data_IF_680601832242
#
_entry.id   IF_680601832242
#
_cell.length_a   1.000
_cell.length_b   1.000
_cell.length_c   1.000
_cell.angle_alpha   90.00
_cell.angle_beta   90.00
_cell.angle_gamma   90.00
#
_symmetry.space_group_name_H-M   'P 1'
#
loop_
_entity.id
_entity.type
_entity.pdbx_description
1 polymer ?
#
# COMPACT_ATOMS: atom_id res chain seq x y z
N UNK A 1 13.99 26.92 -23.58
CA UNK A 1 12.73 26.64 -24.53
C UNK A 1 12.02 25.79 -23.55
N UNK A 2 12.46 24.61 -22.55
CA UNK A 2 11.76 23.86 -21.75
C UNK A 2 10.86 24.89 -20.49
N UNK A 3 11.57 25.93 -20.22
CA UNK A 3 11.08 26.76 -18.89
C UNK A 3 9.78 27.51 -19.32
N UNK A 4 9.61 28.14 -20.47
CA UNK A 4 9.02 28.56 -21.35
C UNK A 4 7.59 27.82 -21.35
N UNK A 5 7.68 26.33 -22.38
CA UNK A 5 6.77 25.66 -21.86
C UNK A 5 6.07 25.40 -20.92
N UNK A 6 6.53 25.15 -19.64
CA UNK A 6 5.92 24.91 -18.38
C UNK A 6 5.68 25.99 -17.88
N UNK A 7 5.24 27.24 -17.71
CA UNK A 7 5.19 28.41 -17.49
C UNK A 7 3.75 28.99 -18.31
N UNK A 8 3.26 28.88 -19.22
CA UNK A 8 2.37 28.49 -20.32
C UNK A 8 1.39 27.91 -19.90
N UNK A 9 1.66 26.61 -19.58
CA UNK A 9 0.65 25.53 -19.04
C UNK A 9 -0.01 25.74 -18.08
N UNK A 10 1.24 25.82 -17.23
CA UNK A 10 0.85 26.42 -15.34
C UNK A 10 -0.18 27.77 -15.40
N UNK A 11 -0.06 28.48 -16.41
CA UNK A 11 -0.89 29.87 -16.41
C UNK A 11 -2.31 28.97 -16.91
N UNK A 12 -2.55 28.49 -17.89
CA UNK A 12 -3.66 27.65 -18.50
C UNK A 12 -4.35 27.25 -17.68
N UNK A 13 -3.65 26.46 -16.54
CA UNK A 13 -4.56 25.70 -15.52
C UNK A 13 -5.00 26.58 -14.62
N UNK A 14 -4.40 28.00 -14.09
CA UNK A 14 -4.63 28.30 -13.35
C UNK A 14 -5.48 29.40 -13.31
N UNK A 15 -5.85 29.85 -14.80
CA UNK A 15 -6.59 30.74 -15.39
C UNK A 15 -7.63 30.34 -16.38
N UNK A 16 -7.80 29.55 -16.59
CA UNK A 16 -8.70 28.56 -17.80
C UNK A 16 -9.87 27.73 -17.20
N UNK A 17 -10.36 27.38 -17.82
CA UNK A 17 -11.59 26.48 -17.86
C UNK A 17 -11.30 24.91 -16.79
N UNK A 18 -10.14 25.14 -17.07
CA UNK A 18 -9.32 23.61 -16.25
C UNK A 18 -8.95 24.03 -14.89
N UNK A 19 -8.96 24.82 -14.53
CA UNK A 19 -8.26 24.67 -13.43
C UNK A 19 -8.53 24.11 -12.45
N UNK A 20 -7.28 23.35 -11.69
CA UNK A 20 -7.12 23.11 -10.82
C UNK A 20 -7.32 23.31 -9.27
N UNK A 21 -7.86 22.83 -8.43
CA UNK A 21 -7.71 23.49 -7.00
C UNK A 21 -6.62 22.64 -6.28
N UNK A 22 -5.59 23.23 -5.61
CA UNK A 22 -4.50 22.51 -4.61
C UNK A 22 -5.41 22.31 -3.17
N UNK A 23 -4.95 21.28 -2.78
CA UNK A 23 -5.28 21.00 -1.19
C UNK A 23 -4.21 20.89 -0.51
N UNK A 24 -4.21 21.22 0.83
CA UNK A 24 -3.36 20.59 2.11
C UNK A 24 -3.93 19.42 2.76
N UNK A 25 -2.92 18.44 2.45
CA UNK A 25 -3.50 16.87 3.23
C UNK A 25 -2.59 17.26 4.69
N UNK A 26 -3.12 17.16 5.74
CA UNK A 26 -2.98 17.42 7.15
C UNK A 26 -1.61 16.90 7.36
N UNK A 27 -1.80 15.49 7.08
CA UNK A 27 -1.12 14.33 7.67
C UNK A 27 0.15 14.05 6.48
N UNK A 28 -0.03 14.93 5.42
CA UNK A 28 1.08 14.41 4.10
C UNK A 28 2.30 14.02 4.35
N UNK A 29 3.02 14.85 5.35
CA UNK A 29 4.65 14.41 5.59
C UNK A 29 4.59 13.49 6.81
N UNK A 30 3.34 12.86 7.79
CA UNK A 30 3.59 11.82 8.28
C UNK A 30 3.60 10.54 7.76
N UNK A 31 2.86 10.56 6.62
CA UNK A 31 2.35 9.83 5.24
C UNK A 31 3.70 9.35 5.10
N UNK A 32 4.35 10.22 4.25
CA UNK A 32 5.73 10.14 3.41
C UNK A 32 6.59 9.63 4.60
N UNK A 33 7.18 9.94 5.35
CA UNK A 33 8.10 9.62 6.25
C UNK A 33 7.72 7.91 6.92
N UNK A 34 5.88 7.82 7.11
CA UNK A 34 5.32 6.33 7.05
C UNK A 34 6.15 5.38 6.32
N UNK A 35 6.28 5.39 4.79
CA UNK A 35 6.31 5.31 4.18
C UNK A 35 7.67 4.04 4.22
N UNK A 36 8.98 4.45 4.56
CA UNK A 36 10.12 4.43 4.62
C UNK A 36 10.10 3.22 5.27
N UNK A 37 9.20 3.21 6.51
CA UNK A 37 8.96 1.47 7.01
C UNK A 37 8.52 0.50 6.27
N UNK A 38 8.54 0.37 5.08
CA UNK A 38 7.92 -0.34 4.06
C UNK A 38 9.37 -0.60 3.10
N UNK A 39 9.83 0.51 2.90
CA UNK A 39 10.96 0.36 2.34
C UNK A 39 12.56 -0.07 2.93
N UNK A 40 12.47 0.67 4.01
CA UNK A 40 13.93 -0.15 4.87
C UNK A 40 13.21 -1.50 5.46
N UNK A 41 11.93 -1.98 5.48
CA UNK A 41 12.22 -3.35 5.66
C UNK A 41 12.07 -4.41 4.34
N UNK A 42 13.82 -3.70 3.85
CA UNK A 42 13.96 -5.11 2.66
C UNK A 42 13.62 -6.62 3.40
N UNK A 43 13.61 -7.67 2.21
CA UNK A 43 13.57 -9.25 2.78
C UNK A 43 15.35 -9.53 2.36
N UNK A 44 15.95 -10.24 2.90
CA UNK A 44 17.04 -10.60 2.82
C UNK A 44 16.69 -11.85 2.11
N UNK A 45 15.78 -12.30 1.91
CA UNK A 45 15.16 -13.69 1.21
C UNK A 45 15.41 -13.86 -0.07
N UNK A 46 16.63 -14.88 -0.44
CA UNK A 46 17.28 -14.84 -1.91
C UNK A 46 15.95 -15.30 -3.06
N UNK A 47 14.75 -16.01 -2.68
CA UNK A 47 14.11 -16.19 -3.64
C UNK A 47 12.83 -15.08 -3.51
N UNK A 48 12.86 -14.41 -2.49
CA UNK A 48 12.04 -13.41 -2.34
C UNK A 48 12.68 -12.17 -2.61
N UNK A 49 14.18 -12.14 -2.81
CA UNK A 49 14.79 -10.31 -3.02
C UNK A 49 13.86 -9.65 -3.90
N UNK A 50 13.80 -10.10 -5.48
CA UNK A 50 13.06 -9.64 -6.04
C UNK A 50 11.56 -8.84 -5.81
N UNK A 51 10.98 -8.66 -5.13
CA UNK A 51 10.23 -8.45 -3.90
C UNK A 51 10.21 -7.38 -3.37
N UNK A 52 11.38 -6.65 -3.17
CA UNK A 52 11.60 -5.77 -2.81
C UNK A 52 11.39 -4.28 -3.90
N UNK A 53 11.96 -4.69 -5.13
CA UNK A 53 11.86 -3.97 -5.97
C UNK A 53 9.47 -3.28 -6.39
N UNK A 54 9.01 -4.42 -6.31
CA UNK A 54 7.66 -4.37 -6.26
C UNK A 54 6.93 -3.25 -5.38
N UNK A 55 7.74 -3.43 -3.67
CA UNK A 55 7.16 -2.63 -2.77
C UNK A 55 7.73 -1.81 -2.64
N UNK A 56 8.74 -1.61 -3.14
CA UNK A 56 9.52 0.25 -3.58
C UNK A 56 8.37 1.02 -4.41
N UNK A 57 8.37 0.34 -6.12
CA UNK A 57 7.00 1.04 -6.66
C UNK A 57 5.82 0.77 -6.04
N UNK A 58 5.41 0.33 -4.84
CA UNK A 58 4.34 0.51 -4.69
C UNK A 58 3.65 1.38 -3.44
N UNK A 59 4.82 2.25 -2.89
CA UNK A 59 5.65 2.98 -1.97
C UNK A 59 5.74 3.87 -2.72
N UNK A 60 6.70 4.52 -3.75
CA UNK A 60 6.51 5.31 -4.74
C UNK A 60 4.96 5.45 -5.54
N UNK A 61 3.99 4.32 -5.83
CA UNK A 61 2.85 5.04 -6.17
C UNK A 61 1.85 5.84 -5.06
N UNK A 62 1.80 5.34 -3.87
CA UNK A 62 1.09 5.84 -2.75
C UNK A 62 1.52 7.56 -2.64
N UNK A 63 3.44 7.69 -1.97
CA UNK A 63 3.79 8.97 -2.46
C UNK A 63 3.50 9.87 -3.50
N UNK A 64 3.61 9.19 -4.64
CA UNK A 64 3.09 10.03 -6.03
C UNK A 64 1.06 10.52 -5.66
N UNK A 65 0.74 9.83 -4.55
CA UNK A 65 -0.76 10.06 -4.73
C UNK A 65 -0.90 11.21 -3.85
N UNK A 66 -0.40 10.91 -3.04
CA UNK A 66 -0.21 12.08 -1.92
C UNK A 66 0.39 13.64 -2.63
N UNK A 67 0.79 13.58 -3.60
CA UNK A 67 1.26 14.81 -4.28
C UNK A 67 0.30 15.18 -5.17
N UNK A 68 -0.30 14.53 -5.83
CA UNK A 68 -0.69 14.58 -6.83
C UNK A 68 -2.62 14.77 -6.07
N UNK A 69 -2.80 14.35 -5.06
CA UNK A 69 -4.06 14.36 -4.33
C UNK A 69 -3.90 16.29 -4.00
N UNK A 70 -2.67 16.72 -3.43
CA UNK A 70 -2.38 17.77 -3.30
C UNK A 70 -2.37 19.25 -4.11
N UNK A 71 -2.08 18.65 -5.25
CA UNK A 71 -2.09 19.30 -6.78
C UNK A 71 -3.32 19.60 -7.31
N UNK A 72 -4.96 18.74 -6.86
CA UNK A 72 -6.31 18.53 -7.17
C UNK A 72 -5.99 17.70 -8.02
N UNK A 73 -4.99 16.82 -8.62
CA UNK A 73 -5.33 15.30 -9.47
C UNK A 73 -5.99 14.28 -9.04
N UNK A 74 -7.20 14.35 -8.43
CA UNK A 74 -8.02 13.31 -7.34
C UNK A 74 -7.84 12.29 -7.82
N UNK A 75 -7.90 11.68 -8.91
CA UNK A 75 -8.70 10.76 -10.14
C UNK A 75 -7.29 9.58 -10.05
N UNK A 76 -6.40 10.82 -10.50
CA UNK A 76 -5.07 10.03 -10.61
C UNK A 76 -4.56 9.75 -8.99
N UNK A 77 -4.70 10.37 -8.01
CA UNK A 77 -4.48 10.38 -6.64
C UNK A 77 -4.79 8.90 -6.23
N UNK A 78 -6.26 8.48 -6.65
CA UNK A 78 -6.78 7.27 -6.19
C UNK A 78 -6.77 6.21 -6.92
N UNK A 79 -6.05 6.47 -7.90
CA UNK A 79 -5.81 5.51 -9.14
C UNK A 79 -4.35 4.79 -8.88
N UNK A 80 -3.66 5.91 -8.03
CA UNK A 80 -1.86 5.96 -7.94
C UNK A 80 -2.37 4.23 -6.52
N UNK A 81 -3.10 4.88 -5.82
CA UNK A 81 -3.23 4.16 -4.06
C UNK A 81 -4.14 3.21 -4.26
N UNK A 82 -5.22 3.00 -5.77
CA UNK A 82 -5.21 1.19 -6.13
C UNK A 82 -4.43 0.54 -6.52
N UNK A 83 -3.38 1.21 -7.40
CA UNK A 83 -1.93 0.63 -8.02
C UNK A 83 -1.05 -0.15 -7.26
N UNK A 84 -0.95 0.86 -5.60
CA UNK A 84 0.25 0.09 -5.27
C UNK A 84 -0.70 -0.99 -4.55
N UNK A 85 -1.51 -1.29 -4.40
CA UNK A 85 -2.59 -2.22 -3.62
C UNK A 85 -2.03 -3.29 -4.63
N UNK A 86 -2.62 -3.15 -5.70
CA UNK A 86 -2.92 -4.01 -7.37
C UNK A 86 -0.95 -4.87 -7.15
N UNK A 87 0.01 -3.99 -7.08
CA UNK A 87 1.54 -3.94 -7.25
C UNK A 87 1.41 -5.15 -6.12
N UNK A 88 1.29 -4.75 -4.58
CA UNK A 88 1.89 -5.90 -3.87
C UNK A 88 0.99 -7.06 -3.91
N UNK A 89 -0.21 -7.58 -4.34
CA UNK A 89 -0.95 -8.25 -4.76
C UNK A 89 -0.64 -9.01 -5.58
N UNK A 90 0.16 -8.83 -6.68
CA UNK A 90 0.62 -8.86 -7.47
C UNK A 90 2.00 -9.46 -7.56
N UNK A 91 3.23 -8.73 -6.41
CA UNK A 91 4.40 -9.10 -5.54
C UNK A 91 3.90 -10.73 -5.22
N UNK A 92 3.05 -10.91 -4.41
CA UNK A 92 2.92 -11.90 -3.62
C UNK A 92 2.26 -13.07 -4.32
N UNK A 93 1.66 -13.14 -5.52
CA UNK A 93 1.14 -13.99 -6.60
C UNK A 93 2.75 -14.15 -7.23
N UNK A 94 3.49 -13.53 -7.54
CA UNK A 94 4.46 -13.92 -9.05
C UNK A 94 5.62 -14.47 -7.81
N UNK A 95 6.06 -14.16 -6.96
CA UNK A 95 6.92 -14.48 -5.58
C UNK A 95 6.32 -16.40 -5.14
N UNK A 96 4.90 -16.51 -5.14
CA UNK A 96 4.62 -17.99 -5.02
C UNK A 96 4.11 -18.73 -6.37
N UNK A 97 4.98 -17.79 -7.35
CA UNK A 97 4.17 -18.39 -9.02
C UNK A 97 5.46 -18.33 -9.58
N UNK A 98 6.73 -18.97 -9.64
CA UNK A 98 7.72 -18.40 -10.46
C UNK A 98 7.77 -18.88 -11.93
N UNK A 99 7.05 -19.33 -12.25
CA UNK A 99 6.51 -19.70 -13.89
C UNK A 99 6.15 -18.00 -14.30
N UNK A 100 5.07 -18.10 -13.73
CA UNK A 100 4.56 -16.53 -13.71
C UNK A 100 4.47 -15.40 -13.98
N UNK A 101 5.79 -15.48 -12.85
CA UNK A 101 6.89 -14.25 -13.05
C UNK A 101 7.65 -14.08 -14.20
N UNK A 102 7.74 -15.29 -14.62
CA UNK A 102 8.73 -15.30 -16.39
C UNK A 102 7.75 -15.33 -17.37
N UNK A 103 6.67 -15.28 -17.07
CA UNK A 103 5.49 -14.84 -18.10
C UNK A 103 5.35 -13.46 -17.68
N UNK A 104 5.38 -12.33 -16.71
CA UNK A 104 5.04 -11.46 -16.88
C UNK A 104 6.43 -10.94 -16.66
N UNK A 105 7.73 -10.95 -16.64
CA UNK A 105 8.87 -10.71 -17.48
C UNK A 105 8.74 -10.18 -18.85
N UNK A 106 7.87 -11.52 -19.97
CA UNK A 106 7.95 -11.61 -21.27
C UNK A 106 6.43 -10.63 -21.76
N UNK A 107 6.09 -9.55 -20.76
CA UNK A 107 4.87 -8.96 -21.02
C UNK A 107 3.38 -9.78 -21.48
N UNK A 108 4.03 -10.77 -21.23
CA UNK A 108 2.29 -11.52 -21.34
C UNK A 108 1.05 -10.79 -20.33
N UNK A 109 -0.24 -11.40 -21.41
CA UNK A 109 -1.17 -10.57 -20.48
C UNK A 109 -1.78 -11.45 -19.32
N UNK A 110 -2.53 -10.79 -18.59
CA UNK A 110 -3.40 -12.36 -17.51
C UNK A 110 -3.10 -12.43 -16.19
N UNK A 111 -2.15 -10.62 -15.78
CA UNK A 111 -2.12 -10.42 -14.51
C UNK A 111 -3.38 -9.84 -13.74
N UNK A 112 -4.63 -9.72 -14.01
CA UNK A 112 -5.83 -9.16 -13.07
C UNK A 112 -5.69 -9.45 -11.53
N UNK A 113 -5.54 -8.68 -11.02
CA UNK A 113 -5.85 -8.35 -9.79
C UNK A 113 -6.68 -9.57 -8.86
N UNK A 114 -7.90 -9.39 -9.27
CA UNK A 114 -9.07 -10.05 -8.71
C UNK A 114 -8.83 -11.92 -9.01
N UNK A 115 -8.32 -12.38 -10.47
CA UNK A 115 -7.46 -13.38 -10.36
C UNK A 115 -6.69 -13.85 -9.56
N UNK A 116 -5.89 -12.68 -9.33
CA UNK A 116 -4.88 -13.28 -8.37
C UNK A 116 -5.04 -13.18 -7.01
N UNK A 117 -5.88 -12.31 -6.31
CA UNK A 117 -6.31 -12.48 -5.07
C UNK A 117 -6.96 -14.00 -4.96
N UNK A 118 -7.98 -14.45 -5.74
CA UNK A 118 -8.89 -15.53 -6.28
C UNK A 118 -7.67 -16.68 -5.90
N UNK A 119 -6.53 -16.64 -7.27
CA UNK A 119 -5.41 -18.14 -6.83
C UNK A 119 -5.33 -18.07 -5.20
N UNK A 120 -4.61 -17.02 -5.16
CA UNK A 120 -3.74 -16.55 -3.52
C UNK A 120 -4.54 -17.29 -2.73
N UNK A 121 -6.21 -16.75 -2.37
CA UNK A 121 -6.73 -17.37 -1.69
C UNK A 121 -6.99 -18.80 -1.74
N UNK A 122 -6.81 -19.47 -2.95
CA UNK A 122 -7.42 -20.85 -3.17
C UNK A 122 -5.80 -22.35 -2.89
N UNK A 123 -5.13 -21.35 -3.48
CA UNK A 123 -4.14 -22.05 -3.43
C UNK A 123 -2.44 -21.67 -2.51
N UNK A 124 -2.74 -20.47 -2.24
CA UNK A 124 -1.33 -20.22 -1.47
C UNK A 124 -1.43 -20.25 0.15
N UNK A 125 -0.68 -21.12 0.81
CA UNK A 125 -0.83 -21.74 2.25
C UNK A 125 -0.75 -20.50 3.15
N UNK A 126 0.45 -19.83 2.91
CA UNK A 126 0.67 -19.07 3.92
C UNK A 126 -0.37 -17.68 3.61
N UNK A 127 -0.72 -17.77 2.39
CA UNK A 127 -1.91 -16.16 2.29
C UNK A 127 -3.29 -16.42 2.72
N UNK A 128 -3.88 -17.81 2.84
CA UNK A 128 -4.78 -18.22 3.45
C UNK A 128 -5.18 -18.61 4.48
N UNK A 129 -3.52 -18.67 5.62
CA UNK A 129 -3.50 -18.57 7.31
C UNK A 129 -3.63 -16.96 7.35
N UNK A 130 -2.87 -16.37 7.07
CA UNK A 130 -2.90 -14.65 7.38
C UNK A 130 -4.81 -14.22 6.91
N UNK A 131 -4.86 -14.88 6.15
CA UNK A 131 -6.46 -14.12 5.50
C UNK A 131 -7.49 -14.88 7.10
N UNK A 132 -7.50 -15.81 7.48
CA UNK A 132 -8.14 -16.72 8.40
C UNK A 132 -7.75 -16.11 9.95
N UNK A 133 -6.54 -15.70 9.45
CA UNK A 133 -6.46 -15.05 11.33
C UNK A 133 -7.01 -13.89 11.12
N UNK A 134 -6.82 -12.86 10.02
CA UNK A 134 -6.89 -11.60 9.97
C UNK A 134 -8.07 -11.37 9.31
N UNK A 135 -9.97 -12.10 9.84
CA UNK A 135 -10.53 -11.54 8.87
C UNK A 135 -11.25 -10.36 8.67
N UNK A 136 -11.16 -9.89 9.83
CA UNK A 136 -11.40 -8.07 9.65
C UNK A 136 -10.26 -7.37 8.80
N UNK A 137 -9.11 -7.02 8.63
CA UNK A 137 -8.42 -6.21 8.54
C UNK A 137 -8.54 -6.60 7.00
N UNK A 138 -8.50 -7.85 6.42
CA UNK A 138 -9.13 -7.94 4.87
C UNK A 138 -10.49 -7.48 4.44
N UNK A 139 -11.56 -7.69 5.76
CA UNK A 139 -13.10 -6.90 5.15
C UNK A 139 -12.88 -5.37 4.59
N UNK A 140 -12.19 -4.54 5.89
CA UNK A 140 -11.86 -3.47 5.91
C UNK A 140 -11.23 -3.13 4.47
N UNK A 141 -10.13 -3.71 4.83
CA UNK A 141 -9.39 -3.45 3.20
C UNK A 141 -10.19 -3.36 1.63
N UNK A 142 -10.96 -4.63 1.87
CA UNK A 142 -11.98 -4.69 0.68
C UNK A 142 -13.11 -3.59 0.38
N UNK A 143 -13.91 -3.39 1.82
CA UNK A 143 -14.18 -2.01 1.22
C UNK A 143 -14.31 -0.43 1.35
N UNK A 144 -12.37 0.26 1.42
CA UNK A 144 -11.82 0.76 0.86
C UNK A 144 -11.83 0.62 -0.19
N UNK A 145 -10.94 -0.44 -1.13
CA UNK A 145 -11.18 -0.61 -2.41
C UNK A 145 -12.14 -0.70 -3.25
N UNK A 146 -13.39 -0.85 -2.80
CA UNK A 146 -14.45 -0.59 -3.25
C UNK A 146 -15.01 0.93 -3.51
N UNK A 147 -14.75 1.91 -2.48
CA UNK A 147 -15.18 2.63 -2.14
C UNK A 147 -13.91 3.40 -3.68
N UNK A 148 -12.78 3.47 -3.10
CA UNK A 148 -11.61 3.98 -4.31
C UNK A 148 -11.95 3.80 -5.62
N UNK A 149 -12.71 2.19 -5.81
CA UNK A 149 -13.38 1.77 -7.38
C UNK A 149 -14.13 2.91 -7.74
N UNK A 150 -14.71 3.71 -6.47
CA UNK A 150 -15.84 4.21 -7.60
C UNK A 150 -15.12 5.72 -7.74
N UNK A 151 -14.10 6.27 -7.22
CA UNK A 151 -13.46 7.28 -7.76
C UNK A 151 -12.97 7.06 -8.99
N UNK A 152 -11.99 5.97 -9.27
CA UNK A 152 -11.55 5.06 -10.48
C UNK A 152 -12.52 5.36 -11.69
N UNK A 153 -13.57 4.90 -11.23
CA UNK A 153 -14.33 4.48 -12.52
C UNK A 153 -15.82 5.21 -12.78
N UNK A 154 -15.49 6.59 -12.20
CA UNK A 154 -16.40 7.55 -12.21
C UNK A 154 -18.02 6.74 -11.88
N UNK A 155 -17.80 5.83 -10.87
CA UNK A 155 -19.52 5.34 -10.48
C UNK A 155 -20.46 6.56 -9.67
N UNK A 156 -21.09 6.80 -10.26
CA UNK A 156 -22.15 8.13 -9.77
C UNK A 156 -21.50 9.71 -10.03
N UNK A 157 -22.25 10.67 -9.98
CA UNK A 157 -22.03 11.95 -10.45
C UNK A 157 -20.92 12.74 -9.04
N UNK A 158 -21.36 11.72 -7.56
CA UNK A 158 -20.26 12.28 -6.51
C UNK A 158 -18.77 11.73 -6.84
N UNK A 159 -18.65 11.16 -7.75
CA UNK A 159 -17.04 10.83 -7.80
C UNK A 159 -16.84 11.63 -9.25
N UNK A 160 -17.19 12.31 -9.57
CA UNK A 160 -16.60 13.28 -10.89
C UNK A 160 -16.07 14.33 -10.36
N UNK A 161 -14.65 14.27 -11.40
CA UNK A 161 -14.28 15.68 -10.93
C UNK A 161 -14.75 16.68 -10.98
N UNK A 162 -15.47 17.37 -11.85
CA UNK A 162 -15.77 18.28 -12.42
C UNK A 162 -16.78 18.94 -10.66
N UNK A 163 -17.83 17.90 -10.03
CA UNK A 163 -18.63 17.53 -8.99
C UNK A 163 -17.93 18.40 -7.89
N UNK A 164 -16.61 18.00 -7.71
CA UNK A 164 -15.55 17.85 -6.60
C UNK A 164 -14.81 19.07 -6.96
N UNK A 165 -14.58 19.50 -8.11
CA UNK A 165 -13.30 20.84 -7.77
C UNK A 165 -14.63 22.30 -8.33
N UNK A 166 -15.72 22.27 -8.65
CA UNK A 166 -16.47 23.26 -9.42
C UNK A 166 -18.03 23.34 -8.07
N UNK A 167 -17.57 23.65 -6.93
CA UNK A 167 -18.72 24.01 -6.06
C UNK A 167 -19.25 25.89 -6.74
N UNK A 168 -20.56 25.79 -6.33
CA UNK A 168 -21.20 26.56 -6.71
C UNK A 168 -21.26 27.65 -5.39
N UNK A 169 -20.74 27.12 -3.97
CA UNK A 169 -21.39 27.89 -2.77
C UNK A 169 -20.33 27.64 -1.70
N UNK A 170 -19.72 28.49 -1.23
CA UNK A 170 -18.82 28.38 -0.16
C UNK A 170 -19.29 27.00 1.38
N UNK A 171 -20.44 27.02 1.45
CA UNK A 171 -20.85 25.68 2.88
C UNK A 171 -21.04 24.61 1.55
N UNK A 172 -21.44 24.58 0.88
CA UNK A 172 -21.18 22.89 -0.45
C UNK A 172 -19.66 22.97 -0.14
N UNK A 173 -18.76 23.68 -0.83
CA UNK A 173 -17.93 23.46 -0.91
C UNK A 173 -17.00 22.72 0.26
N UNK A 174 -17.41 23.49 1.63
CA UNK A 174 -16.49 23.57 2.71
C UNK A 174 -16.43 21.92 2.88
N UNK A 175 -17.86 21.50 3.13
CA UNK A 175 -18.24 19.92 3.08
C UNK A 175 -17.94 18.83 2.34
N UNK A 176 -17.64 19.30 1.18
CA UNK A 176 -17.62 18.40 -0.33
C UNK A 176 -16.14 18.13 0.38
N UNK A 177 -15.20 19.46 0.29
CA UNK A 177 -14.03 19.00 0.34
C UNK A 177 -13.16 18.07 1.73
N UNK A 178 -14.06 18.83 2.91
CA UNK A 178 -13.80 17.59 4.02
C UNK A 178 -13.77 16.29 4.15
N UNK A 179 -14.94 16.20 3.30
CA UNK A 179 -15.19 14.45 2.53
C UNK A 179 -14.07 13.98 1.76
N UNK A 180 -13.51 14.18 0.72
CA UNK A 180 -12.53 14.15 -0.15
C UNK A 180 -11.34 13.91 0.69
N UNK A 181 -10.88 14.73 1.84
CA UNK A 181 -9.50 14.43 2.25
C UNK A 181 -9.70 13.42 3.23
N UNK A 182 -10.88 13.48 4.15
CA UNK A 182 -11.37 12.46 4.53
C UNK A 182 -11.12 10.83 3.85
N UNK A 183 -11.82 10.65 2.95
CA UNK A 183 -12.07 9.64 2.09
C UNK A 183 -10.54 9.25 1.75
N UNK A 184 -9.51 10.24 1.17
CA UNK A 184 -8.68 10.25 0.51
C UNK A 184 -7.11 9.61 1.37
N UNK A 185 -7.52 10.12 2.65
CA UNK A 185 -6.96 9.54 4.53
C UNK A 185 -6.87 8.50 4.67
N UNK A 186 -8.19 8.20 4.77
CA UNK A 186 -8.69 6.73 5.00
C UNK A 186 -7.79 5.49 3.88
N UNK A 187 -7.85 6.01 2.65
CA UNK A 187 -7.54 5.04 1.83
C UNK A 187 -5.75 4.87 1.60
N UNK A 188 -5.48 6.46 1.90
CA UNK A 188 -3.75 6.53 1.98
C UNK A 188 -3.40 5.14 3.41
N UNK A 189 -4.05 5.42 4.59
CA UNK A 189 -3.92 4.65 5.52
C UNK A 189 -4.12 2.70 4.84
N UNK A 190 -5.22 2.70 4.44
CA UNK A 190 -5.59 1.72 3.87
C UNK A 190 -4.53 1.01 3.30
N UNK A 191 -4.68 2.10 2.15
CA UNK A 191 -2.83 1.53 1.17
C UNK A 191 -1.80 1.63 1.68
N UNK A 192 -0.90 2.04 2.64
CA UNK A 192 0.16 1.57 3.59
C UNK A 192 -0.20 0.58 4.48
N UNK A 193 -0.94 -0.16 4.74
CA UNK A 193 -1.36 -1.02 5.75
C UNK A 193 -1.40 -2.42 5.27
N UNK A 194 -2.04 -2.22 3.78
CA UNK A 194 -2.25 -3.43 2.99
C UNK A 194 -0.45 -3.48 2.01
N UNK A 195 0.01 -2.80 1.54
CA UNK A 195 1.48 -2.88 1.01
C UNK A 195 2.14 -3.64 2.22
N UNK A 196 2.15 -2.85 3.27
CA UNK A 196 2.92 -3.51 4.85
C UNK A 196 1.85 -4.88 5.39
N UNK A 197 1.22 -5.57 4.77
CA UNK A 197 0.44 -6.80 5.37
C UNK A 197 0.67 -7.77 4.32
N UNK A 198 0.99 -7.21 3.07
CA UNK A 198 1.60 -8.45 1.86
C UNK A 198 2.76 -8.67 1.59
N UNK A 199 3.68 -7.38 2.31
CA UNK A 199 4.55 -7.43 2.75
C UNK A 199 5.32 -9.02 3.54
N UNK A 200 4.52 -8.67 4.71
CA UNK A 200 4.72 -9.53 6.22
C UNK A 200 4.22 -11.37 5.63
N UNK A 201 3.15 -11.24 4.27
CA UNK A 201 3.05 -12.64 3.74
C UNK A 201 4.31 -12.89 3.09
N UNK A 202 4.96 -12.58 2.85
CA UNK A 202 6.78 -12.96 2.22
C UNK A 202 7.25 -13.21 3.38
N UNK A 203 8.04 -12.01 4.07
CA UNK A 203 8.60 -12.31 5.35
C UNK A 203 8.40 -11.82 6.25
N UNK A 204 7.88 -12.43 7.19
CA UNK A 204 7.71 -11.95 8.80
C UNK A 204 8.40 -11.14 9.42
N UNK A 205 10.31 -10.65 8.94
CA UNK A 205 11.09 -10.57 9.82
C UNK A 205 10.83 -8.96 10.48
N UNK A 206 10.23 -8.03 9.79
CA UNK A 206 9.63 -6.82 10.22
C UNK A 206 8.77 -6.76 11.60
N UNK A 207 8.26 -7.85 11.59
CA UNK A 207 7.12 -7.71 13.07
C UNK A 207 8.26 -8.80 14.06
N UNK A 208 9.09 -9.74 13.54
CA UNK A 208 10.12 -10.59 14.63
C UNK A 208 11.14 -10.09 15.15
N UNK A 209 11.39 -8.79 14.30
CA UNK A 209 12.59 -8.11 14.56
C UNK A 209 12.25 -6.93 15.93
N UNK A 210 10.70 -6.40 15.96
CA UNK A 210 10.72 -5.82 16.70
C UNK A 210 10.62 -6.55 18.28
N UNK A 211 10.49 -7.49 18.55
CA UNK A 211 10.87 -8.29 19.75
C UNK A 211 12.71 -8.36 19.71
N UNK A 212 13.64 -7.10 20.90
CA UNK A 212 15.17 -7.48 21.06
C UNK A 212 15.46 -8.65 21.19
N UNK A 213 14.69 -9.56 21.78
CA UNK A 213 15.77 -10.99 21.92
C UNK A 213 15.95 -11.62 20.42
N UNK A 214 14.48 -11.41 19.81
CA UNK A 214 14.72 -12.42 18.79
C UNK A 214 15.35 -11.31 17.55
N UNK A 215 15.37 -9.99 17.85
CA UNK A 215 16.60 -9.37 16.61
C UNK A 215 17.83 -9.22 17.16
N UNK A 216 18.43 -10.10 18.37
CA UNK A 216 19.83 -10.06 19.13
C UNK A 216 20.17 -11.38 18.28
N UNK A 217 19.01 -12.83 18.27
CA UNK A 217 18.96 -13.51 17.76
C UNK A 217 19.36 -13.64 16.28
N UNK A 218 18.98 -13.20 15.43
CA UNK A 218 18.35 -13.14 14.12
C UNK A 218 19.98 -13.14 13.33
N UNK A 219 20.25 -13.45 11.99
CA UNK A 219 21.04 -13.57 11.19
C UNK A 219 21.15 -12.69 9.93
N UNK A 220 19.73 -12.46 10.33
CA UNK A 220 19.61 -11.15 9.45
C UNK A 220 19.81 -10.12 9.69
N UNK A 221 20.45 -8.66 8.51
CA UNK A 221 21.22 -7.83 8.80
C UNK A 221 20.76 -7.01 7.56
N UNK A 222 19.52 -7.35 6.98
CA UNK A 222 19.26 -6.36 5.41
C UNK A 222 18.17 -5.56 6.26
N UNK A 223 16.99 -6.49 6.95
CA UNK A 223 15.39 -6.30 7.13
C UNK A 223 15.24 -5.12 8.33
N UNK A 224 14.81 -4.29 8.39
CA UNK A 224 14.79 -3.14 9.17
C UNK A 224 13.32 -3.57 9.95
N UNK A 225 13.63 -3.83 11.35
CA UNK A 225 11.78 -3.95 11.54
C UNK A 225 10.83 -2.66 11.72
N UNK A 226 9.61 -2.82 11.88
CA UNK A 226 8.19 -1.80 11.62
C UNK A 226 8.75 -1.23 12.91
N UNK A 227 8.25 0.14 12.98
CA UNK A 227 7.81 0.76 14.50
C UNK A 227 7.06 0.86 14.87
N UNK A 228 6.63 0.63 16.46
CA UNK A 228 5.26 0.84 16.89
C UNK A 228 4.56 1.32 16.18
N UNK A 229 4.75 2.45 16.24
CA UNK A 229 3.72 3.52 15.78
C UNK A 229 3.43 3.34 14.62
N UNK A 230 3.97 2.93 13.62
CA UNK A 230 3.72 2.44 12.43
C UNK A 230 2.75 1.33 12.25
N UNK A 231 3.23 0.34 13.22
CA UNK A 231 2.25 -0.66 13.47
C UNK A 231 0.99 -0.79 14.07
N UNK A 232 0.64 0.27 15.16
CA UNK A 232 -0.39 1.11 15.52
C UNK A 232 -1.57 1.80 14.98
N UNK A 233 -0.56 2.42 13.92
CA UNK A 233 -1.44 3.01 13.12
C UNK A 233 -2.02 2.65 11.32
N UNK A 234 -0.85 1.57 11.25
CA UNK A 234 -1.49 1.17 10.01
C UNK A 234 -2.06 -0.39 9.86
N UNK A 235 -1.56 -1.39 10.95
CA UNK A 235 -1.86 -2.78 10.54
C UNK A 235 -2.57 -2.51 12.02
N UNK A 236 -2.54 -2.28 13.56
CA UNK A 236 -2.99 -2.47 14.79
C UNK A 236 -2.95 -3.19 15.39
N UNK A 237 -2.12 -3.15 16.59
CA UNK A 237 -1.92 -3.48 17.95
C UNK A 237 -2.73 -5.64 17.57
N UNK A 238 -3.94 -5.73 17.65
CA UNK A 238 -4.61 -6.55 17.65
C UNK A 238 -4.72 -7.51 16.73
N UNK A 239 -4.39 -6.78 15.37
CA UNK A 239 -4.15 -7.44 14.00
C UNK A 239 -2.66 -7.98 13.97
N UNK A 240 -1.68 -7.25 14.85
CA UNK A 240 -0.48 -8.19 14.72
C UNK A 240 -0.62 -9.34 15.55
N UNK A 241 -0.97 -9.23 16.86
CA UNK A 241 -1.21 -9.97 17.75
C UNK A 241 -1.93 -11.67 17.41
N UNK A 242 -2.91 -11.22 16.40
CA UNK A 242 -3.22 -12.51 15.58
C UNK A 242 -2.44 -12.73 14.28
N UNK A 243 -1.76 -11.83 13.60
CA UNK A 243 -0.64 -12.31 12.75
C UNK A 243 0.45 -13.03 13.34
N UNK A 244 1.44 -13.14 14.63
CA UNK A 244 1.84 -13.65 15.62
C UNK A 244 1.14 -15.48 15.51
N UNK A 245 0.03 -15.22 15.64
CA UNK A 245 -0.41 -17.15 15.80
C UNK A 245 -0.60 -17.43 14.11
N UNK A 246 0.21 -16.81 13.08
CA UNK A 246 0.22 -17.52 11.68
C UNK A 246 1.78 -18.75 12.10
N UNK A 247 1.17 -19.47 10.97
CA UNK A 247 2.34 -20.53 10.90
C UNK A 247 3.61 -20.26 10.71
N UNK A 248 3.64 -18.91 9.23
CA UNK A 248 4.53 -18.28 8.90
C UNK A 248 5.40 -17.74 10.17
N UNK A 249 4.69 -16.53 10.85
CA UNK A 249 5.46 -15.87 11.80
C UNK A 249 6.15 -17.15 12.90
N UNK A 250 5.14 -18.20 13.22
CA UNK A 250 5.75 -19.70 14.40
C UNK A 250 7.02 -20.62 13.66
N UNK A 251 6.96 -20.44 12.70
CA UNK A 251 7.77 -21.54 12.20
C UNK A 251 9.47 -20.88 11.46
N UNK A 252 9.32 -19.26 11.62
CA UNK A 252 10.54 -18.23 11.49
C UNK A 252 11.08 -18.18 12.79
N UNK A 253 9.90 -17.61 13.55
CA UNK A 253 10.35 -17.69 15.38
C UNK A 253 11.13 -19.01 16.12
N UNK A 254 10.86 -19.97 15.11
CA UNK A 254 11.38 -21.06 15.89
C UNK A 254 12.81 -21.10 15.34
N UNK A 255 12.74 -21.06 13.96
CA UNK A 255 14.21 -21.29 13.47
C UNK A 255 14.87 -20.70 14.38
N UNK A 256 14.79 -19.43 14.04
CA UNK A 256 15.51 -18.29 15.10
C UNK A 256 16.48 -18.93 16.30
N UNK A 257 14.86 -19.29 17.02
CA UNK A 257 15.30 -19.98 18.48
C UNK A 257 16.16 -21.03 18.47
N UNK A 258 15.99 -21.92 17.41
CA UNK A 258 16.48 -23.27 17.08
C UNK A 258 18.31 -23.48 16.76
N UNK A 259 18.81 -21.92 16.01
CA UNK A 259 19.75 -22.00 15.48
C UNK A 259 21.05 -21.56 17.24
N UNK A 260 20.48 -21.46 17.85
CA UNK A 260 21.71 -21.15 19.44
C UNK A 260 22.04 -22.45 19.88
N UNK A 261 20.90 -24.03 19.82
CA UNK A 261 21.34 -25.41 19.83
C UNK A 261 22.46 -25.84 19.14
N UNK A 262 22.94 -25.29 18.36
CA UNK A 262 23.88 -25.49 17.55
C UNK A 262 25.25 -25.04 17.58
N UNK A 263 25.95 -24.15 18.52
CA UNK A 263 26.61 -23.36 18.38
C UNK A 263 26.79 -23.07 20.57
#
# INVERSE_FOLDING_TARGET
MEQNISDELQEAFETGRWKVRKFALPNATKYIRDIDNITWAETGLIDAFGANRFFDEASQMIANSIYLFQEGFFDAAFYSLRQSIEISIGTLYLTANPEKLEKWKALEPGFESGKMVCFLKNNEPVFKDIRTKLPTFFKNLRTIQKKTNKYVHKQGFSSFYTTQSYSWSDHRENKIYSKIISDFEETVKAAIGAVAMYRLAIDPLPIILMDEELMMRSADFITQPYSEEFVAEYIGYNNIELYKQTNLYQDYKESILAHEKQN
#
